data_IF_782537226811
#
_entry.id   IF_782537226811
#
_cell.length_a   1.000
_cell.length_b   1.000
_cell.length_c   1.000
_cell.angle_alpha   90.00
_cell.angle_beta   90.00
_cell.angle_gamma   90.00
#
_symmetry.space_group_name_H-M   'P 1'
#
loop_
_entity.id
_entity.type
_entity.pdbx_description
1 polymer ?
#
# COMPACT_ATOMS: atom_id res chain seq x y z
N UNK A 1 23.35 -14.92 -16.47
CA UNK A 1 21.80 -14.90 -15.53
C UNK A 1 21.44 -13.60 -16.36
N UNK A 2 20.52 -13.02 -17.20
CA UNK A 2 20.00 -12.36 -17.63
C UNK A 2 18.18 -11.78 -16.82
N UNK A 3 18.17 -10.50 -17.51
CA UNK A 3 16.77 -9.39 -16.43
C UNK A 3 16.01 -10.59 -16.67
N UNK A 4 15.69 -11.43 -17.83
CA UNK A 4 14.39 -12.59 -18.30
C UNK A 4 14.51 -13.66 -17.03
N UNK A 5 15.65 -14.17 -16.50
CA UNK A 5 15.70 -15.03 -15.63
C UNK A 5 15.53 -14.76 -14.18
N UNK A 6 15.44 -13.82 -13.74
CA UNK A 6 15.10 -12.85 -12.81
C UNK A 6 13.30 -12.53 -12.31
N UNK A 7 12.81 -12.02 -13.81
CA UNK A 7 11.63 -11.71 -14.00
C UNK A 7 10.56 -13.09 -13.85
N UNK A 8 11.45 -14.28 -14.48
CA UNK A 8 11.07 -15.78 -14.40
C UNK A 8 10.64 -15.89 -12.91
N UNK A 9 11.65 -15.76 -11.92
CA UNK A 9 11.64 -16.73 -10.65
C UNK A 9 11.16 -15.76 -9.87
N UNK A 10 10.67 -14.21 -9.89
CA UNK A 10 10.07 -13.37 -9.13
C UNK A 10 8.60 -14.02 -9.53
N UNK A 11 8.07 -13.80 -11.03
CA UNK A 11 6.71 -14.46 -11.07
C UNK A 11 6.48 -16.17 -10.57
N UNK A 12 7.12 -16.90 -10.45
CA UNK A 12 6.83 -18.02 -9.20
C UNK A 12 5.91 -17.69 -8.03
N UNK A 13 6.43 -16.22 -7.82
CA UNK A 13 5.52 -15.74 -6.04
C UNK A 13 4.88 -15.01 -6.73
N UNK A 14 3.45 -15.30 -6.65
CA UNK A 14 2.03 -14.90 -6.57
C UNK A 14 2.15 -12.89 -5.80
N UNK A 15 2.92 -13.35 -4.26
CA UNK A 15 2.93 -12.11 -4.02
C UNK A 15 3.87 -10.78 -4.41
N UNK A 16 5.13 -11.30 -5.18
CA UNK A 16 6.25 -10.27 -5.97
C UNK A 16 5.03 -10.47 -7.02
N UNK A 17 4.52 -11.06 -7.89
CA UNK A 17 4.07 -10.69 -8.60
C UNK A 17 2.92 -9.66 -8.82
N UNK A 18 2.06 -9.87 -7.48
CA UNK A 18 1.20 -8.44 -7.08
C UNK A 18 1.48 -7.17 -6.76
N UNK A 19 3.27 -7.81 -6.25
CA UNK A 19 3.91 -6.04 -5.96
C UNK A 19 4.23 -5.36 -7.40
N UNK A 20 4.87 -6.50 -8.31
CA UNK A 20 5.15 -5.76 -9.71
C UNK A 20 4.08 -5.75 -10.38
N UNK A 21 2.74 -5.51 -10.17
CA UNK A 21 1.51 -5.07 -10.65
C UNK A 21 1.47 -3.79 -10.00
N UNK A 22 1.31 -3.38 -8.74
CA UNK A 22 1.06 -2.37 -8.01
C UNK A 22 1.91 -1.38 -8.18
N UNK A 23 3.18 -1.56 -8.97
CA UNK A 23 4.21 -0.41 -8.80
C UNK A 23 3.96 -0.20 -10.49
N UNK A 24 3.49 -1.26 -11.47
CA UNK A 24 3.02 -0.72 -13.04
C UNK A 24 1.67 0.02 -12.70
N UNK A 25 0.73 -0.30 -12.10
CA UNK A 25 -0.53 0.39 -11.60
C UNK A 25 -0.31 1.83 -11.39
N UNK A 26 0.51 2.09 -10.66
CA UNK A 26 0.93 3.35 -9.62
C UNK A 26 1.75 4.32 -10.60
N UNK A 27 3.07 3.65 -11.52
CA UNK A 27 3.66 4.20 -12.65
C UNK A 27 2.49 4.83 -13.90
N UNK A 28 1.54 4.31 -14.20
CA UNK A 28 0.47 4.16 -15.05
C UNK A 28 -0.20 5.39 -14.68
N UNK A 29 -0.70 5.66 -13.34
CA UNK A 29 -1.36 7.03 -12.86
C UNK A 29 -0.42 7.90 -13.03
N UNK A 30 0.38 7.64 -12.65
CA UNK A 30 1.50 8.99 -12.73
C UNK A 30 1.74 9.56 -13.66
N UNK A 31 2.18 8.52 -14.94
CA UNK A 31 2.35 8.94 -15.96
C UNK A 31 0.53 9.53 -16.59
N UNK A 32 -0.36 8.82 -16.59
CA UNK A 32 -1.73 9.61 -17.08
C UNK A 32 -1.31 10.99 -16.18
N UNK A 33 -1.72 10.97 -14.48
CA UNK A 33 -1.86 12.31 -14.16
C UNK A 33 -0.86 13.72 -14.30
N UNK A 34 0.51 13.33 -14.52
CA UNK A 34 1.48 13.90 -14.84
C UNK A 34 2.30 14.44 -16.17
N UNK A 35 1.60 13.46 -17.15
CA UNK A 35 2.39 13.27 -18.65
C UNK A 35 3.78 12.45 -18.51
N UNK A 36 4.35 12.17 -17.06
CA UNK A 36 5.57 11.72 -17.48
C UNK A 36 5.76 10.48 -15.64
N UNK A 37 7.09 9.60 -16.01
CA UNK A 37 7.38 9.24 -14.56
C UNK A 37 7.88 9.96 -13.49
N UNK A 38 8.19 9.45 -12.26
CA UNK A 38 9.22 10.07 -11.43
C UNK A 38 10.57 10.35 -12.12
N UNK A 39 10.90 11.56 -12.42
CA UNK A 39 12.38 11.80 -12.97
C UNK A 39 12.82 12.49 -12.01
N UNK A 40 14.00 12.52 -11.75
CA UNK A 40 15.65 12.89 -10.58
C UNK A 40 15.40 14.57 -10.44
N UNK A 41 15.62 14.68 -11.92
CA UNK A 41 15.54 16.29 -12.26
C UNK A 41 14.40 17.11 -11.94
N UNK A 42 13.23 16.73 -11.13
CA UNK A 42 12.01 17.29 -11.44
C UNK A 42 11.96 18.60 -9.88
N UNK A 43 12.85 17.92 -8.96
CA UNK A 43 12.80 18.27 -7.51
C UNK A 43 14.54 18.34 -7.32
N UNK A 44 14.51 19.80 -6.62
CA UNK A 44 15.95 19.64 -5.67
C UNK A 44 15.69 18.34 -4.45
N UNK A 45 17.13 18.22 -3.88
CA UNK A 45 17.32 17.25 -2.74
C UNK A 45 15.49 17.77 -1.47
N UNK A 46 15.79 18.58 -1.19
CA UNK A 46 15.05 19.37 0.02
C UNK A 46 13.40 18.86 -0.75
N UNK A 47 12.82 19.16 -1.95
CA UNK A 47 11.76 18.85 -1.97
C UNK A 47 11.43 17.57 -2.08
N UNK A 48 12.51 16.55 -2.84
CA UNK A 48 12.25 15.38 -2.31
C UNK A 48 11.69 14.31 -1.18
N UNK A 49 12.55 15.02 -0.32
CA UNK A 49 12.58 14.56 1.27
C UNK A 49 11.13 15.26 1.68
N UNK A 50 10.71 16.54 1.28
CA UNK A 50 9.38 17.24 1.88
C UNK A 50 8.53 16.29 1.24
N UNK A 51 8.32 15.86 -0.15
CA UNK A 51 7.08 14.58 -0.54
C UNK A 51 7.73 13.11 0.26
N UNK A 52 8.82 12.94 0.65
CA UNK A 52 8.68 12.06 1.45
C UNK A 52 8.24 12.03 2.69
N UNK A 53 8.49 13.65 3.12
CA UNK A 53 7.84 13.94 4.43
C UNK A 53 6.34 13.43 4.51
N UNK A 54 5.79 14.01 3.44
CA UNK A 54 4.15 13.99 2.82
C UNK A 54 3.66 12.50 3.07
N UNK A 55 4.36 11.37 2.08
CA UNK A 55 3.71 10.27 1.89
C UNK A 55 4.40 9.56 3.25
N UNK A 56 5.17 9.47 4.27
CA UNK A 56 5.58 9.38 5.44
C UNK A 56 4.38 9.42 6.24
N UNK A 57 3.55 10.70 6.25
CA UNK A 57 2.17 11.04 7.03
C UNK A 57 1.09 10.16 6.60
N UNK A 58 0.94 9.96 5.71
CA UNK A 58 -0.43 10.12 4.64
C UNK A 58 -0.19 7.91 5.20
N UNK A 59 0.99 7.26 5.26
CA UNK A 59 1.15 6.24 5.66
C UNK A 59 0.58 5.73 7.23
N UNK A 60 1.42 7.35 8.10
CA UNK A 60 0.79 7.37 9.78
C UNK A 60 -0.57 7.47 9.83
N UNK A 61 -1.46 8.43 9.23
CA UNK A 61 -3.02 8.33 8.84
C UNK A 61 -3.54 7.05 8.55
N UNK A 62 -3.09 5.76 7.66
CA UNK A 62 -3.67 4.71 7.39
C UNK A 62 -3.29 3.64 8.53
N UNK A 63 -2.63 3.84 9.44
CA UNK A 63 -1.81 3.22 10.37
C UNK A 63 -3.06 3.40 11.51
N UNK A 64 -3.54 4.42 12.05
CA UNK A 64 -4.34 5.46 12.97
C UNK A 64 -5.83 4.57 12.19
N UNK A 65 -6.31 4.80 10.93
CA UNK A 65 -7.03 4.10 10.90
C UNK A 65 -7.40 2.80 10.86
N UNK A 66 -6.67 2.06 10.65
CA UNK A 66 -6.65 0.67 10.53
C UNK A 66 -6.89 0.03 11.88
N UNK A 67 -5.96 0.80 13.00
CA UNK A 67 -5.94 0.52 14.57
C UNK A 67 -7.42 1.09 14.79
N UNK A 68 -8.14 2.36 14.11
CA UNK A 68 -9.76 2.31 14.22
C UNK A 68 -10.61 1.28 14.02
N UNK A 69 -10.77 0.88 13.16
CA UNK A 69 -11.20 -0.02 12.22
C UNK A 69 -10.70 -1.68 12.88
N UNK A 70 -10.02 -2.20 13.21
CA UNK A 70 -9.67 -3.04 14.49
C UNK A 70 -10.14 -2.81 15.77
N UNK A 71 -10.18 -1.81 16.42
CA UNK A 71 -11.25 -1.81 17.45
C UNK A 71 -12.52 -2.02 17.40
N UNK A 72 -13.17 -1.43 16.17
CA UNK A 72 -14.40 -1.57 15.73
C UNK A 72 -14.90 -3.05 15.62
N UNK A 73 -13.77 -3.60 14.82
CA UNK A 73 -14.33 -5.54 14.44
C UNK A 73 -14.67 -5.90 16.01
N UNK A 74 -13.46 -5.54 16.72
CA UNK A 74 -13.34 -6.65 18.19
C UNK A 74 -14.58 -6.10 19.14
N UNK A 75 -15.10 -5.10 19.05
CA UNK A 75 -16.19 -4.40 19.71
C UNK A 75 -17.35 -5.46 18.92
N UNK A 76 -17.77 -5.68 17.22
CA UNK A 76 -18.85 -6.64 17.03
C UNK A 76 -18.66 -7.49 17.22
N UNK A 77 -17.74 -8.33 17.19
CA UNK A 77 -17.07 -9.52 17.51
C UNK A 77 -17.26 -9.91 19.19
N UNK A 78 -16.91 -9.12 19.93
CA UNK A 78 -18.31 -9.38 21.20
C UNK A 78 -19.64 -9.06 21.65
N UNK A 79 -20.15 -8.38 20.49
CA UNK A 79 -21.72 -8.19 20.72
C UNK A 79 -22.08 -9.14 20.10
N UNK A 80 -21.58 -10.02 19.39
CA UNK A 80 -21.77 -11.15 18.30
C UNK A 80 -21.86 -12.32 19.08
N UNK A 81 -20.61 -12.50 20.05
CA UNK A 81 -20.18 -13.87 21.29
C UNK A 81 -21.19 -13.48 22.10
N UNK A 82 -21.64 -12.44 22.43
CA UNK A 82 -22.79 -12.30 24.05
C UNK A 82 -24.12 -12.52 23.12
N UNK A 83 -24.59 -12.22 22.09
CA UNK A 83 -26.14 -12.60 21.39
C UNK A 83 -26.11 -14.08 21.60
N UNK A 84 -24.88 -14.90 20.82
CA UNK A 84 -24.89 -16.12 20.83
C UNK A 84 -25.48 -16.71 22.08
N UNK A 85 -25.02 -16.49 23.29
CA UNK A 85 -24.78 -17.14 24.21
C UNK A 85 -26.01 -16.50 24.99
N UNK A 86 -27.06 -15.72 24.74
CA UNK A 86 -27.83 -15.21 25.16
C UNK A 86 -29.35 -15.94 24.61
N UNK A 87 -29.02 -16.59 23.29
CA UNK A 87 -29.66 -17.23 22.57
C UNK A 87 -29.68 -18.58 23.10
N UNK A 88 -28.64 -18.96 23.67
CA UNK A 88 -28.67 -20.60 24.08
C UNK A 88 -29.36 -21.10 25.70
#
# INVERSE_FOLDING_TARGET
MDAQHWLDELNKNQILRNVQKLLETQTEKGIQKYGTTVVPSHYTFIEWLEHLQQEMMDAIVYCEVLKFKYAQLMTLEKLNSAMRESER
#
